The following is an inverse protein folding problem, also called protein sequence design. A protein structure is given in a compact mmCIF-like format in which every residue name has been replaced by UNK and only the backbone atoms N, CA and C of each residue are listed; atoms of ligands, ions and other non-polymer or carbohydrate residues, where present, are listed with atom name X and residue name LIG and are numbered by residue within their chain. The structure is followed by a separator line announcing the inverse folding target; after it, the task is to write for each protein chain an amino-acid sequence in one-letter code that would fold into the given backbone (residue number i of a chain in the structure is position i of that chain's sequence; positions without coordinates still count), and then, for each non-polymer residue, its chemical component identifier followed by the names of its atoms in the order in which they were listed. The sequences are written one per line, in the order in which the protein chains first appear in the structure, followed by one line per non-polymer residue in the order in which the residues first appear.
data_IF_550900674152
#
_entry.id   IF_550900674152
#
_cell.length_a   1.000
_cell.length_b   1.000
_cell.length_c   1.000
_cell.angle_alpha   90.00
_cell.angle_beta   90.00
_cell.angle_gamma   90.00
#
_symmetry.space_group_name_H-M   'P 1'
#
loop_
_entity.id
_entity.type
_entity.pdbx_description
1 polymer ?
#
# COMPACT_ATOMS: atom_id res chain seq x y z
N UNK A 1 1.40 -3.59 31.72
CA UNK A 1 2.72 -2.87 30.34
C UNK A 1 1.73 -2.20 29.53
N UNK A 2 2.57 -0.83 29.49
CA UNK A 2 1.86 0.66 28.83
C UNK A 2 1.96 -0.06 26.92
N UNK A 3 0.75 0.33 26.46
CA UNK A 3 0.59 -0.08 25.17
C UNK A 3 0.57 1.31 24.85
N UNK A 4 1.52 1.82 24.34
CA UNK A 4 2.19 3.14 23.56
C UNK A 4 1.42 2.51 21.75
N UNK A 5 0.15 2.73 22.06
CA UNK A 5 -0.38 3.25 20.51
C UNK A 5 0.58 4.28 20.14
N UNK A 6 1.21 4.08 18.87
CA UNK A 6 1.81 4.89 18.02
C UNK A 6 1.34 5.66 17.14
N UNK A 7 1.78 6.75 17.21
CA UNK A 7 1.00 7.57 16.05
C UNK A 7 -0.03 7.30 15.07
N UNK A 8 -1.47 7.26 14.88
CA UNK A 8 -2.48 6.93 14.11
C UNK A 8 -1.65 7.42 12.90
N UNK A 9 -0.72 8.46 12.18
CA UNK A 9 -0.41 8.77 11.35
C UNK A 9 1.22 8.53 11.45
N UNK A 10 2.08 7.98 10.42
CA UNK A 10 3.27 8.28 10.48
C UNK A 10 3.90 8.86 8.94
N UNK A 11 4.77 10.25 9.13
CA UNK A 11 5.62 11.05 7.71
C UNK A 11 6.74 9.43 7.49
N UNK A 12 6.99 10.23 6.39
CA UNK A 12 8.44 9.68 5.50
C UNK A 12 9.54 9.51 6.70
N UNK A 13 10.02 10.31 7.10
CA UNK A 13 11.02 10.48 8.37
C UNK A 13 10.97 9.60 9.42
N UNK A 14 9.61 9.18 9.81
CA UNK A 14 9.40 8.08 11.16
C UNK A 14 9.67 6.85 10.24
N UNK A 15 9.31 6.62 9.37
CA UNK A 15 10.09 5.32 8.31
C UNK A 15 10.84 5.15 8.18
N UNK A 16 11.91 6.20 7.80
CA UNK A 16 13.51 6.74 7.66
C UNK A 16 14.09 6.00 8.49
N UNK A 17 13.60 6.38 9.89
CA UNK A 17 14.71 6.20 11.61
C UNK A 17 13.99 4.69 11.53
N UNK A 18 12.80 4.15 11.62
CA UNK A 18 12.78 2.80 11.46
C UNK A 18 13.83 1.71 10.92
N UNK A 19 13.85 2.90 9.63
CA UNK A 19 14.92 1.53 8.24
C UNK A 19 16.28 1.62 8.69
N UNK A 20 16.40 3.09 9.19
CA UNK A 20 18.49 3.51 9.51
C UNK A 20 18.54 2.20 10.99
N UNK A 21 17.91 2.02 11.56
CA UNK A 21 17.84 1.46 12.99
C UNK A 21 17.36 0.04 12.50
N UNK A 22 16.90 -0.62 11.29
CA UNK A 22 16.75 -1.95 11.21
C UNK A 22 15.96 -3.01 11.51
N UNK A 23 14.71 -1.45 11.99
CA UNK A 23 13.64 -1.94 12.83
C UNK A 23 11.83 -1.93 11.99
N UNK A 24 12.50 -2.14 10.63
CA UNK A 24 11.00 -2.00 10.23
C UNK A 24 10.54 -3.57 9.96
N UNK A 25 9.30 -3.78 10.20
CA UNK A 25 8.90 -4.95 10.17
C UNK A 25 7.93 -5.39 9.46
N UNK A 26 6.40 -5.22 8.94
CA UNK A 26 5.47 -6.06 8.77
C UNK A 26 3.98 -5.01 8.01
N UNK A 27 3.65 -4.97 7.25
CA UNK A 27 2.23 -4.30 7.02
C UNK A 27 1.38 -5.47 6.73
N UNK A 28 0.60 -5.65 7.48
CA UNK A 28 -0.69 -7.04 7.44
C UNK A 28 -1.85 -6.17 7.20
N UNK A 29 -2.37 -7.32 6.10
CA UNK A 29 -3.48 -6.33 5.17
C UNK A 29 -4.81 -7.59 5.44
N UNK A 30 -5.96 -6.98 5.29
CA UNK A 30 -7.38 -7.49 6.01
C UNK A 30 -7.51 -8.27 4.71
N UNK A 31 -7.34 -8.69 3.72
CA UNK A 31 -8.08 -10.02 2.84
C UNK A 31 -6.91 -10.83 2.68
N UNK A 32 -5.94 -11.03 3.60
CA UNK A 32 -5.27 -12.42 3.53
C UNK A 32 -5.44 -13.07 5.43
N UNK A 33 -6.38 -12.90 5.85
CA UNK A 33 -6.21 -13.29 7.39
C UNK A 33 -5.11 -12.27 8.28
N UNK A 34 -6.05 -11.98 8.86
CA UNK A 34 -4.90 -11.78 10.49
C UNK A 34 -5.70 -11.21 11.57
N UNK A 35 -6.04 -12.25 12.47
CA UNK A 35 -6.06 -11.40 13.69
C UNK A 35 -5.59 -12.23 14.97
N UNK A 36 -6.32 -10.82 16.24
CA UNK A 36 -5.61 -11.31 17.61
C UNK A 36 -4.16 -10.62 17.97
N UNK A 37 -4.12 -9.34 17.97
CA UNK A 37 -3.49 -8.60 18.98
C UNK A 37 -2.55 -8.91 20.11
N UNK A 38 -1.44 -7.77 20.45
CA UNK A 38 -0.69 -7.45 20.71
C UNK A 38 -0.82 -7.98 22.67
N UNK A 39 -1.43 -9.44 22.82
CA UNK A 39 -1.54 -9.55 24.48
C UNK A 39 -1.64 -11.05 24.68
N UNK A 40 -0.45 -11.70 23.48
CA UNK A 40 -0.09 -13.07 23.85
C UNK A 40 -1.28 -13.88 23.64
N UNK A 41 -2.47 -13.60 23.22
CA UNK A 41 -3.26 -14.92 22.70
C UNK A 41 -3.29 -15.04 20.83
N UNK A 42 -2.29 -16.66 20.73
CA UNK A 42 -2.28 -16.85 19.62
C UNK A 42 -4.03 -17.08 18.96
N UNK A 43 -4.13 -16.64 17.48
CA UNK A 43 -4.86 -18.14 16.84
C UNK A 43 -4.66 -18.67 16.78
N UNK A 44 -4.86 -20.02 18.26
CA UNK A 44 -4.06 -21.05 18.49
C UNK A 44 -4.75 -22.48 17.22
N UNK A 45 -4.91 -21.93 16.00
CA UNK A 45 -5.68 -22.71 15.05
C UNK A 45 -5.45 -22.22 13.19
N UNK A 46 -4.39 -21.19 13.36
CA UNK A 46 -4.39 -20.51 11.74
C UNK A 46 -3.56 -21.16 10.78
N UNK A 47 -4.04 -22.24 10.26
CA UNK A 47 -3.34 -23.07 8.56
C UNK A 47 -3.77 -22.04 7.88
N UNK A 48 -3.20 -20.80 7.78
CA UNK A 48 -3.95 -19.92 6.61
C UNK A 48 -2.60 -18.31 7.00
N UNK A 49 -1.61 -18.20 6.43
CA UNK A 49 -0.71 -17.30 6.54
C UNK A 49 -1.23 -16.27 6.38
N UNK A 50 -1.04 -15.18 7.27
CA UNK A 50 -1.80 -13.68 6.88
C UNK A 50 -1.02 -13.30 5.91
N UNK A 51 -1.23 -12.82 4.97
CA UNK A 51 -1.04 -11.85 3.79
C UNK A 51 0.38 -10.45 4.49
N UNK A 52 0.95 -10.36 4.35
CA UNK A 52 2.04 -9.01 4.62
C UNK A 52 2.87 -8.91 3.66
N UNK A 53 3.46 -7.69 3.98
CA UNK A 53 4.67 -7.31 2.95
C UNK A 53 5.55 -6.65 3.92
N UNK A 54 6.64 -7.19 3.60
CA UNK A 54 8.14 -6.66 4.17
C UNK A 54 8.03 -5.00 4.24
N UNK A 55 8.10 -4.02 5.34
CA UNK A 55 8.25 -2.46 5.40
C UNK A 55 9.31 -2.30 4.86
N UNK A 56 10.57 -3.00 5.15
CA UNK A 56 11.78 -2.68 5.01
C UNK A 56 11.69 -2.85 2.78
N UNK A 57 11.27 -3.54 2.85
CA UNK A 57 11.47 -3.86 1.39
C UNK A 57 10.33 -3.29 0.50
N UNK A 58 9.16 -2.69 1.14
CA UNK A 58 8.38 -1.45 0.31
C UNK A 58 9.15 -0.27 0.54
N UNK A 59 9.70 0.21 1.94
CA UNK A 59 10.39 1.29 1.78
C UNK A 59 11.52 1.42 1.15
N UNK A 60 12.43 0.63 0.77
CA UNK A 60 13.68 0.13 -0.79
C UNK A 60 12.95 0.52 -2.07
N UNK A 61 11.45 0.50 -2.08
CA UNK A 61 11.15 0.48 -3.16
C UNK A 61 10.48 1.98 -3.43
N UNK A 62 9.99 2.11 -2.60
CA UNK A 62 9.31 3.45 -2.71
C UNK A 62 10.26 5.06 -2.52
N UNK A 63 11.52 4.59 -2.23
CA UNK A 63 12.65 5.98 -1.59
C UNK A 63 14.38 5.15 -2.76
N UNK A 64 14.65 6.02 -3.03
CA UNK A 64 16.07 5.92 -3.73
C UNK A 64 16.03 6.31 -4.91
N UNK A 65 14.96 6.75 -5.48
CA UNK A 65 14.44 7.46 -7.11
C UNK A 65 15.61 8.43 -7.37
N UNK A 66 15.87 8.16 -8.70
CA UNK A 66 16.34 9.20 -9.26
C UNK A 66 16.39 9.67 -10.53
N UNK A 67 16.14 10.89 -10.45
CA UNK A 67 15.69 11.90 -11.73
C UNK A 67 16.53 12.33 -12.34
N UNK A 68 17.32 12.30 -13.40
CA UNK A 68 18.51 12.50 -14.25
C UNK A 68 19.40 12.89 -13.40
N UNK A 69 19.95 11.25 -12.84
CA UNK A 69 21.10 11.70 -11.48
C UNK A 69 21.17 12.33 -9.75
N UNK A 70 19.55 12.98 -10.32
CA UNK A 70 19.14 13.71 -9.04
C UNK A 70 18.44 12.74 -7.81
N UNK A 71 18.82 12.31 -6.51
CA UNK A 71 17.75 11.90 -6.00
C UNK A 71 16.78 12.57 -5.64
N UNK A 72 15.48 11.77 -6.18
CA UNK A 72 14.19 12.25 -5.76
C UNK A 72 13.90 12.71 -3.95
N UNK A 73 13.71 14.03 -3.75
CA UNK A 73 14.04 14.30 -1.71
C UNK A 73 12.90 13.58 -1.45
N UNK A 74 12.59 12.76 0.08
CA UNK A 74 11.86 12.48 0.62
C UNK A 74 10.62 13.35 0.90
N UNK A 75 10.66 14.20 1.13
CA UNK A 75 9.49 15.30 1.29
C UNK A 75 8.87 15.44 -0.12
N UNK A 76 9.48 14.96 -1.20
CA UNK A 76 8.91 15.28 -2.50
C UNK A 76 7.94 14.08 -2.18
N UNK A 77 8.13 13.25 -1.86
CA UNK A 77 6.54 11.76 -1.81
C UNK A 77 5.84 12.86 -1.09
N UNK A 78 4.73 12.39 -1.77
CA UNK A 78 3.42 12.96 -1.23
C UNK A 78 2.83 12.02 -0.27
N UNK A 79 2.60 10.81 -0.53
CA UNK A 79 1.86 9.92 -0.19
C UNK A 79 2.28 8.72 -0.92
N UNK A 80 2.32 6.97 0.26
CA UNK A 80 2.20 5.84 -0.49
C UNK A 80 0.82 5.14 -0.31
N UNK A 81 -0.20 4.96 -1.09
CA UNK A 81 -1.31 4.07 -0.92
C UNK A 81 -1.63 3.05 -1.66
N UNK A 82 -1.47 1.90 -0.30
CA UNK A 82 -2.26 0.53 -0.65
C UNK A 82 -3.35 0.47 -1.40
N UNK A 83 -3.72 -0.19 -2.77
CA UNK A 83 -5.01 -0.27 -3.10
C UNK A 83 -5.29 -1.85 -3.29
N UNK A 84 -6.31 -1.63 -4.07
CA UNK A 84 -6.66 -2.96 -4.99
C UNK A 84 -7.23 -4.04 -4.19
N UNK A 85 -6.91 -5.35 -4.34
CA UNK A 85 -7.83 -6.82 -3.89
C UNK A 85 -7.15 -6.82 -2.46
N UNK A 86 -5.91 -6.39 -2.28
CA UNK A 86 -5.08 -6.53 -0.84
C UNK A 86 -6.07 -5.65 -0.05
N UNK A 87 -6.32 -4.21 0.07
CA UNK A 87 -7.10 -3.48 0.76
C UNK A 87 -8.66 -3.30 0.46
N UNK A 88 -9.10 -3.94 -0.81
CA UNK A 88 -10.54 -3.86 -0.97
C UNK A 88 -11.76 -4.37 0.04
N UNK A 89 -12.66 -3.16 0.32
CA UNK A 89 -13.84 -3.59 1.42
C UNK A 89 -15.11 -3.43 0.34
N UNK A 90 -16.54 -4.17 0.98
CA UNK A 90 -16.00 -5.40 1.53
C UNK A 90 -14.93 -6.48 1.33
N UNK A 91 -13.80 -7.27 1.67
CA UNK A 91 -13.09 -8.02 1.50
C UNK A 91 -13.78 -9.63 0.82
N UNK A 92 -14.97 -9.60 -0.37
CA UNK A 92 -15.51 -10.23 -0.60
C UNK A 92 -15.81 -10.31 -2.35
N UNK A 93 -15.72 -10.72 -3.42
CA UNK A 93 -15.86 -10.48 -4.78
C UNK A 93 -16.96 -11.45 -4.97
N UNK A 94 -18.03 -10.95 -5.76
CA UNK A 94 -19.28 -11.64 -6.63
C UNK A 94 -18.61 -12.73 -7.76
N UNK A 95 -18.70 -13.88 -7.39
CA UNK A 95 -18.10 -14.94 -8.54
C UNK A 95 -19.50 -15.53 -9.19
N UNK A 96 -19.38 -15.62 -10.36
CA UNK A 96 -20.49 -16.22 -11.35
C UNK A 96 -20.08 -17.56 -11.67
N UNK A 97 -20.73 -18.37 -10.85
CA UNK A 97 -20.73 -19.93 -11.47
C UNK A 97 -21.46 -20.83 -12.14
N UNK A 98 -20.95 -21.12 -13.22
CA UNK A 98 -22.41 -22.35 -13.09
C UNK A 98 -22.23 -23.84 -13.25
N UNK A 99 -23.61 -23.88 -12.45
CA UNK A 99 -23.72 -25.19 -11.30
C UNK A 99 -24.12 -26.17 -12.24
N UNK A 100 -24.09 -27.23 -12.58
CA UNK A 100 -24.23 -28.67 -13.73
C UNK A 100 -25.85 -28.88 -13.22
N UNK A 101 -26.89 -28.64 -13.59
CA UNK A 101 -28.44 -28.70 -13.65
C UNK A 101 -28.83 -27.62 -12.76
N UNK A 102 -28.32 -26.59 -12.49
CA UNK A 102 -28.90 -25.01 -11.78
C UNK A 102 -28.51 -23.86 -12.78
N UNK A 103 -27.98 -23.62 -13.20
CA UNK A 103 -27.88 -22.47 -14.11
C UNK A 103 -26.71 -21.43 -13.20
N UNK A 104 -26.76 -20.58 -13.86
CA UNK A 104 -25.76 -19.51 -13.53
C UNK A 104 -26.35 -19.28 -12.02
N UNK A 105 -25.09 -18.88 -11.05
CA UNK A 105 -25.24 -18.73 -9.65
C UNK A 105 -23.97 -17.63 -9.10
N UNK A 106 -24.47 -16.62 -9.09
CA UNK A 106 -23.79 -15.94 -7.44
C UNK A 106 -23.52 -16.13 -6.79
N UNK A 107 -22.36 -16.44 -6.10
CA UNK A 107 -21.40 -16.56 -5.01
C UNK A 107 -20.42 -15.35 -4.34
N UNK A 108 -20.84 -15.12 -3.43
CA UNK A 108 -19.32 -14.46 -2.46
C UNK A 108 -18.32 -15.26 -2.16
N UNK A 109 -17.64 -14.75 -2.58
CA UNK A 109 -16.05 -15.32 -2.30
C UNK A 109 -15.16 -14.47 -1.79
N UNK A 110 -14.43 -15.01 -0.66
CA UNK A 110 -13.27 -14.27 0.58
C UNK A 110 -12.34 -13.33 -0.58
N UNK A 111 -11.70 -12.61 -0.98
CA UNK A 111 -10.63 -12.00 -1.53
C UNK A 111 -9.47 -12.48 -0.96
N UNK A 112 -8.45 -13.47 -1.51
CA UNK A 112 -7.47 -13.72 -1.17
C UNK A 112 -6.60 -13.63 -1.78
N UNK A 113 -6.00 -12.09 -1.86
CA UNK A 113 -4.35 -11.37 -2.51
C UNK A 113 -3.45 -12.56 -2.61
N UNK A 114 -2.87 -12.41 -3.56
CA UNK A 114 -0.98 -13.15 -3.51
C UNK A 114 -0.26 -12.41 -3.45
N UNK A 115 -0.87 -10.71 -4.01
CA UNK A 115 0.25 -9.73 -4.00
C UNK A 115 -0.30 -8.21 -3.46
N UNK A 116 0.15 -6.83 -3.42
CA UNK A 116 -0.89 -6.01 -2.99
C UNK A 116 0.05 -4.89 -3.48
N UNK A 117 -1.10 -4.28 -4.08
CA UNK A 117 -0.91 -2.53 -5.20
C UNK A 117 -0.42 -1.45 -4.26
N UNK A 118 0.89 -0.83 -4.43
CA UNK A 118 1.02 0.28 -4.24
C UNK A 118 0.96 1.46 -5.09
N UNK A 119 0.33 3.14 -4.81
CA UNK A 119 0.51 3.75 -5.64
C UNK A 119 1.46 5.05 -4.85
N UNK A 120 2.63 5.14 -5.29
CA UNK A 120 3.71 6.83 -4.94
C UNK A 120 2.57 7.48 -5.49
N UNK A 121 2.81 8.55 -4.71
CA UNK A 121 2.28 9.96 -4.91
C UNK A 121 3.75 11.23 -5.00
N UNK A 122 4.26 11.48 -5.66
CA UNK A 122 4.99 12.48 -6.05
C UNK A 122 4.79 14.05 -6.11
N UNK A 123 5.21 14.35 -5.68
CA UNK A 123 5.25 16.35 -6.42
C UNK A 123 5.10 16.60 -7.54
N UNK A 124 6.52 15.70 -8.18
CA UNK A 124 7.31 16.37 -9.71
C UNK A 124 6.45 14.83 -10.12
N UNK A 125 6.42 15.23 -11.51
CA UNK A 125 6.16 13.82 -12.25
C UNK A 125 7.21 13.03 -12.75
N UNK A 126 7.62 12.25 -12.20
CA UNK A 126 8.76 10.61 -12.59
C UNK A 126 8.43 10.30 -14.22
N UNK A 127 9.25 10.92 -15.27
CA UNK A 127 9.24 10.36 -16.83
C UNK A 127 10.13 9.48 -16.52
N UNK A 128 9.44 8.38 -17.48
CA UNK A 128 10.23 7.30 -17.93
C UNK A 128 11.54 7.48 -18.72
N UNK A 129 12.06 8.36 -18.86
CA UNK A 129 13.17 8.40 -19.70
C UNK A 129 14.60 8.86 -18.95
N UNK A 130 14.11 9.07 -17.96
CA UNK A 130 14.82 9.35 -16.55
C UNK A 130 15.01 7.96 -15.64
N UNK A 131 16.39 7.20 -15.86
CA UNK A 131 16.78 5.69 -15.13
C UNK A 131 16.27 5.78 -13.97
N UNK A 132 15.06 4.96 -14.01
CA UNK A 132 14.00 4.92 -12.09
C UNK A 132 15.36 3.46 -12.01
N UNK A 133 16.15 3.36 -11.44
CA UNK A 133 16.58 2.12 -10.55
C UNK A 133 16.43 2.37 -8.83
N UNK A 134 15.57 1.90 -8.76
CA UNK A 134 16.33 1.54 -6.80
C UNK A 134 17.65 1.17 -7.13
N UNK A 135 18.26 1.83 -6.58
CA UNK A 135 20.01 1.78 -6.42
C UNK A 135 20.29 0.29 -5.90
N UNK A 136 19.28 -0.48 -5.13
CA UNK A 136 19.45 -2.02 -4.88
C UNK A 136 19.23 -3.22 -5.86
N UNK A 137 18.62 -2.93 -6.67
CA UNK A 137 17.36 -3.58 -7.79
C UNK A 137 17.99 -3.66 -9.37
N UNK A 138 18.82 -4.80 -9.79
CA UNK A 138 18.70 -4.99 -11.09
C UNK A 138 16.95 -5.30 -11.73
N UNK A 139 16.76 -4.48 -12.61
CA UNK A 139 15.11 -4.84 -13.05
C UNK A 139 15.17 -4.72 -14.37
N UNK A 140 14.20 -5.18 -14.81
CA UNK A 140 13.63 -5.50 -16.29
C UNK A 140 12.67 -4.21 -16.77
N UNK A 141 12.98 -3.61 -17.60
CA UNK A 141 12.45 -2.85 -18.47
C UNK A 141 10.74 -2.71 -18.29
N UNK A 142 10.02 -2.26 -17.71
CA UNK A 142 9.57 -0.52 -18.33
C UNK A 142 8.55 0.12 -17.35
N UNK A 143 8.81 1.23 -17.22
CA UNK A 143 8.83 2.38 -16.19
C UNK A 143 7.36 2.42 -16.15
N UNK A 144 6.85 2.76 -14.50
CA UNK A 144 5.79 2.34 -14.15
C UNK A 144 5.05 1.83 -13.70
N UNK A 145 5.89 0.50 -13.49
CA UNK A 145 5.15 -0.86 -12.64
C UNK A 145 6.39 -1.79 -12.29
N UNK A 146 6.79 -1.85 -11.13
CA UNK A 146 7.71 -2.64 -10.29
C UNK A 146 6.86 -3.52 -9.60
N UNK A 147 7.63 -4.89 -9.65
CA UNK A 147 7.05 -6.37 -8.83
C UNK A 147 8.15 -6.74 -8.16
N UNK A 148 8.28 -6.88 -6.72
CA UNK A 148 8.89 -7.56 -5.98
C UNK A 148 8.58 -8.08 -4.89
N UNK A 149 8.33 -9.34 -4.62
CA UNK A 149 8.68 -9.75 -3.36
C UNK A 149 6.76 -9.96 -2.52
N UNK A 150 5.87 -9.99 -3.72
CA UNK A 150 4.39 -9.79 -3.77
C UNK A 150 3.80 -8.20 -3.49
N UNK A 151 4.73 -7.32 -4.09
CA UNK A 151 4.82 -5.80 -4.13
C UNK A 151 4.72 -5.15 -5.51
N UNK A 152 3.14 -5.18 -6.06
CA UNK A 152 2.96 -4.47 -7.04
C UNK A 152 3.17 -2.94 -6.83
N UNK A 153 3.64 -2.08 -7.54
CA UNK A 153 4.16 -0.06 -7.29
C UNK A 153 3.65 0.37 -8.50
N UNK A 154 3.24 1.33 -8.25
CA UNK A 154 3.00 2.36 -9.59
C UNK A 154 3.46 4.04 -8.84
N UNK A 155 3.91 4.27 -9.68
CA UNK A 155 4.53 5.76 -9.32
C UNK A 155 3.79 6.90 -10.10
N UNK A 156 3.25 8.09 -9.67
CA UNK A 156 2.42 9.08 -10.34
C UNK A 156 3.15 10.58 -9.58
N UNK A 157 3.47 11.48 -10.18
CA UNK A 157 3.52 12.84 -9.82
C UNK A 157 1.78 13.10 -9.95
N UNK A 158 1.65 14.89 -8.98
CA UNK A 158 0.31 15.07 -8.38
C UNK A 158 -0.72 15.23 -9.68
N UNK A 159 0.23 15.84 -10.68
CA UNK A 159 -0.04 16.32 -12.32
C UNK A 159 -0.95 15.31 -13.02
N UNK A 160 -0.30 14.23 -13.05
CA UNK A 160 -0.11 12.58 -13.55
C UNK A 160 -1.49 11.90 -12.89
N UNK A 161 -1.42 11.95 -11.68
CA UNK A 161 -2.55 11.79 -11.19
C UNK A 161 -3.74 12.16 -11.19
N UNK A 162 -3.98 13.56 -11.22
CA UNK A 162 -5.16 14.37 -11.24
C UNK A 162 -6.03 14.11 -12.74
N UNK A 163 -4.95 14.17 -13.51
CA UNK A 163 -5.09 13.77 -15.05
C UNK A 163 -5.98 12.76 -15.24
N UNK A 164 -5.51 11.29 -14.58
CA UNK A 164 -5.70 10.31 -14.32
C UNK A 164 -7.17 10.35 -14.01
N UNK A 165 -7.29 11.03 -12.83
CA UNK A 165 -8.78 10.71 -11.98
C UNK A 165 -9.80 11.92 -13.19
N UNK A 166 -9.18 12.57 -14.41
CA UNK A 166 -9.93 13.64 -14.67
C UNK A 166 -10.43 12.28 -15.86
N UNK A 167 -9.44 11.43 -16.55
CA UNK A 167 -9.42 10.78 -17.79
C UNK A 167 -10.32 9.33 -17.22
N UNK A 168 -10.46 9.21 -15.89
CA UNK A 168 -11.26 7.64 -15.95
C UNK A 168 -10.10 6.85 -16.16
N UNK A 169 -8.77 7.06 -15.33
CA UNK A 169 -8.38 5.97 -15.34
C UNK A 169 -8.24 5.22 -14.09
N UNK A 170 -8.52 3.60 -13.93
CA UNK A 170 -8.60 2.78 -13.17
C UNK A 170 -7.72 2.97 -12.08
N UNK A 171 -6.47 2.90 -12.14
CA UNK A 171 -5.43 3.22 -10.93
C UNK A 171 -5.30 4.61 -10.05
N UNK A 172 -5.72 5.42 -10.87
CA UNK A 172 -5.61 6.56 -9.94
C UNK A 172 -7.02 6.65 -9.66
N UNK A 173 -7.62 6.37 -9.76
CA UNK A 173 -9.10 6.41 -9.18
C UNK A 173 -9.38 5.47 -8.17
N UNK A 174 -9.17 4.03 -8.30
CA UNK A 174 -9.40 3.42 -7.49
C UNK A 174 -8.33 3.82 -6.12
N UNK A 175 -7.00 4.15 -6.50
CA UNK A 175 -6.09 4.40 -5.36
C UNK A 175 -6.72 5.72 -4.16
N UNK A 176 -7.51 6.64 -4.91
CA UNK A 176 -8.08 7.67 -4.61
C UNK A 176 -9.31 7.07 -3.51
N UNK A 177 -10.05 6.48 -4.16
CA UNK A 177 -11.55 5.65 -4.23
C UNK A 177 -11.51 4.96 -2.81
N UNK A 178 -10.57 3.61 -3.03
CA UNK A 178 -10.93 2.42 -2.21
C UNK A 178 -8.97 1.73 -2.19
N UNK A 179 -8.65 3.34 -1.85
CA UNK A 179 -7.02 3.09 -1.34
C UNK A 179 -6.84 3.28 0.25
N UNK A 180 -5.80 2.90 0.61
CA UNK A 180 -5.64 3.11 2.08
C UNK A 180 -4.27 4.14 2.22
N UNK A 181 -4.32 5.21 2.92
CA UNK A 181 -2.62 5.96 2.71
C UNK A 181 -1.76 4.70 3.97
N UNK A 182 -0.39 4.76 3.35
CA UNK A 182 0.42 4.14 4.48
C UNK A 182 1.24 5.21 5.14
N UNK A 183 1.66 5.97 4.42
CA UNK A 183 2.54 7.07 4.88
C UNK A 183 2.37 8.51 3.97
N UNK A 184 2.35 9.65 4.97
CA UNK A 184 1.49 10.70 3.64
C UNK A 184 2.11 12.16 4.07
N UNK A 185 2.02 12.90 3.69
CA UNK A 185 2.75 14.49 4.50
C UNK A 185 1.15 14.98 3.79
N UNK A 186 1.27 16.60 4.80
CA UNK A 186 0.08 17.66 5.03
C UNK A 186 -0.54 17.88 3.16
N UNK A 187 0.40 17.63 2.32
CA UNK A 187 -0.41 17.83 0.94
C UNK A 187 -1.14 16.95 0.31
N UNK A 188 -1.03 15.22 1.11
CA UNK A 188 -2.46 14.90 0.57
C UNK A 188 -3.64 15.17 0.69
N UNK A 189 -4.53 15.66 1.31
CA UNK A 189 -5.12 16.18 1.72
C UNK A 189 -5.90 16.83 0.34
N UNK A 190 -4.92 18.16 0.15
CA UNK A 190 -5.52 19.21 -0.97
C UNK A 190 -5.18 18.33 -1.85
N UNK A 191 -4.75 17.25 -3.01
CA UNK A 191 -4.51 16.32 -3.45
C UNK A 191 -6.15 15.63 -3.94
N UNK A 192 -6.02 15.02 -3.10
CA UNK A 192 -7.72 14.40 -2.37
C UNK A 192 -9.01 15.37 -2.94
N UNK A 193 -8.70 16.57 -2.43
CA UNK A 193 -9.94 17.47 -2.47
C UNK A 193 -9.95 18.10 -3.97
N UNK A 194 -8.55 17.84 -5.03
CA UNK A 194 -8.47 18.64 -6.32
C UNK A 194 -8.92 17.27 -7.10
N UNK A 195 -8.58 16.39 -6.39
CA UNK A 195 -8.84 15.06 -7.25
C UNK A 195 -10.82 15.04 -7.08
N UNK A 196 -11.37 15.37 -6.38
CA UNK A 196 -12.83 15.65 -6.11
C UNK A 196 -13.49 13.70 -6.28
N UNK A 197 -12.51 12.81 -5.74
CA UNK A 197 -12.67 11.59 -5.68
C UNK A 197 -13.47 11.29 -3.96
N UNK A 198 -14.92 10.66 -4.46
CA UNK A 198 -15.14 10.26 -2.50
C UNK A 198 -14.99 8.88 -2.32
N UNK A 199 -14.53 8.95 -1.32
CA UNK A 199 -13.75 7.59 -0.52
C UNK A 199 -14.76 6.91 -0.44
N UNK A 200 -14.63 5.26 -0.45
CA UNK A 200 -15.37 4.62 -0.29
C UNK A 200 -15.18 3.12 0.62
N UNK A 201 -13.74 3.23 0.92
CA UNK A 201 -13.01 2.77 1.83
C UNK A 201 -13.06 2.76 3.27
N UNK A 202 -13.39 2.39 4.61
CA UNK A 202 -13.81 2.73 6.08
C UNK A 202 -12.59 2.72 6.02
N UNK A 203 -11.20 1.59 5.41
CA UNK A 203 -10.55 1.25 6.44
C UNK A 203 -9.17 1.91 6.62
N UNK A 204 -8.39 2.00 7.44
CA UNK A 204 -7.36 2.67 7.64
C UNK A 204 -6.20 1.52 8.50
N UNK A 205 -5.05 2.43 8.54
CA UNK A 205 -3.67 1.95 9.14
C UNK A 205 -3.76 1.99 10.32
N UNK A 206 -3.71 0.90 11.57
CA UNK A 206 -3.10 0.96 12.77
C UNK A 206 -1.67 0.92 12.84
N UNK A 207 -0.81 1.49 13.19
CA UNK A 207 0.43 1.09 13.29
C UNK A 207 1.04 1.16 14.99
N UNK A 208 1.66 0.12 14.88
CA UNK A 208 2.32 -0.68 16.48
C UNK A 208 3.56 -1.03 16.61
N UNK A 209 4.65 -1.02 18.16
CA UNK A 209 6.01 -1.31 17.91
C UNK A 209 5.63 -3.14 18.60
N UNK A 210 6.13 -4.19 17.58
CA UNK A 210 5.90 -5.50 18.44
C UNK A 210 7.10 -5.61 19.45
N UNK A 211 6.84 -6.55 20.22
CA UNK A 211 7.94 -6.55 21.60
C UNK A 211 9.48 -7.17 21.14
N UNK A 212 9.86 -6.87 20.40
CA UNK A 212 11.40 -6.45 19.94
C UNK A 212 11.48 -5.26 19.34
N UNK A 213 10.85 -4.51 19.50
CA UNK A 213 10.76 -2.86 18.89
C UNK A 213 10.73 -2.73 17.34
N UNK A 214 10.12 -3.29 16.62
CA UNK A 214 9.56 -3.56 15.07
C UNK A 214 8.36 -2.63 14.86
N UNK A 215 8.67 -1.69 14.40
CA UNK A 215 7.30 -1.05 13.53
C UNK A 215 6.64 -2.01 12.47
N UNK A 216 5.36 -2.35 12.92
CA UNK A 216 4.55 -3.15 12.35
C UNK A 216 3.33 -2.13 12.16
N UNK A 217 2.61 -2.10 10.72
CA UNK A 217 1.29 -2.08 10.24
C UNK A 217 0.33 -3.28 10.25
N UNK A 218 -1.07 -2.44 10.44
CA UNK A 218 -2.51 -3.50 10.30
C UNK A 218 -3.24 -2.99 9.55
N UNK A 219 -3.97 -2.56 8.28
CA UNK A 219 -5.09 -2.47 7.88
C UNK A 219 -6.12 -2.84 8.02
N UNK A 220 -7.53 -2.43 8.58
CA UNK A 220 -8.64 -2.67 9.11
C UNK A 220 -9.98 -2.01 8.62
#
# INVERSE_FOLDING_TARGET
MKSTAVETVLHMDDFTKYFEATRLGRLYFPNGKAYVHPGGGFFQNSAITDFYINLADLYKLVTGWKVNHTLVPLDDIVAVIAFGSAVRHPGFQEVKRNRLFRGPVTEQVPIQPSDADFLVITGENLMREEVLEPISLHTYDCGTWIEKGGIHLVNRGVSQLLNGVRANDTVSSSALREGVPIFFNGRLDGVVTQAGVTKTTPRKILWDENAKGFLTGRIQ
#
